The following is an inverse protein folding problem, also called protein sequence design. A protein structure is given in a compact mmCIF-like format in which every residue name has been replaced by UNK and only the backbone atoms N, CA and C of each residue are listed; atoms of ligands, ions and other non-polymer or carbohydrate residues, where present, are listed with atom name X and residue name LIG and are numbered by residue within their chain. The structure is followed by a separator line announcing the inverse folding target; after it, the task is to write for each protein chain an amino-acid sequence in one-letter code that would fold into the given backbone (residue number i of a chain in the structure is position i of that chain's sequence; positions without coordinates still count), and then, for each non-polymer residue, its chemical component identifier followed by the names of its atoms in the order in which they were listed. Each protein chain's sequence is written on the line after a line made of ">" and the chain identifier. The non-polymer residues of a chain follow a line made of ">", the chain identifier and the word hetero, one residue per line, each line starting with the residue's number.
data_IF_529219770173
#
_entry.id   IF_529219770173
#
_cell.length_a   1.000
_cell.length_b   1.000
_cell.length_c   1.000
_cell.angle_alpha   90.00
_cell.angle_beta   90.00
_cell.angle_gamma   90.00
#
_symmetry.space_group_name_H-M   'P 1'
#
loop_
_entity.id
_entity.type
_entity.pdbx_description
1 polymer ?
#
# COMPACT_ATOMS: atom_id res chain seq x y z
N UNK A 1 -13.51 -6.30 1.27
CA UNK A 1 -12.60 -7.23 1.87
C UNK A 1 -11.69 -8.27 1.34
N UNK A 2 -10.74 -8.65 1.29
CA UNK A 2 -9.51 -9.60 0.23
C UNK A 2 -10.04 -10.74 0.47
N UNK A 3 -10.75 -11.60 -0.31
CA UNK A 3 -11.40 -13.27 0.17
C UNK A 3 -10.13 -13.99 0.20
N UNK A 4 -10.07 -15.08 1.20
CA UNK A 4 -8.61 -15.77 1.48
C UNK A 4 -8.80 -16.86 0.27
N UNK A 5 -7.24 -17.28 -0.40
CA UNK A 5 -6.73 -17.89 -1.19
C UNK A 5 -7.03 -19.39 -0.50
N UNK A 6 -7.34 -20.67 -1.49
CA UNK A 6 -7.59 -21.88 -0.99
C UNK A 6 -5.97 -22.46 -1.38
N UNK A 7 -5.91 -23.63 -0.64
CA UNK A 7 -4.31 -24.03 -0.85
C UNK A 7 -3.76 -24.55 -1.78
N UNK A 8 -4.48 -24.63 -2.82
CA UNK A 8 -3.84 -25.25 -4.44
C UNK A 8 -3.06 -23.73 -5.02
N UNK A 9 -3.96 -22.53 -4.23
CA UNK A 9 -3.10 -20.97 -5.02
C UNK A 9 -2.62 -20.55 -4.29
N UNK A 10 -1.76 -21.12 -2.93
CA UNK A 10 -0.30 -20.71 -2.72
C UNK A 10 0.83 -20.96 -3.31
N UNK A 11 1.96 -20.97 -3.52
CA UNK A 11 2.89 -22.06 -4.38
C UNK A 11 3.31 -22.81 -3.14
N UNK A 12 4.80 -23.70 -3.05
CA UNK A 12 5.02 -24.82 -2.33
C UNK A 12 5.54 -24.17 -1.65
N UNK A 13 5.81 -24.48 -0.27
CA UNK A 13 6.22 -24.14 0.86
C UNK A 13 5.79 -22.20 1.21
N UNK A 14 5.20 -21.60 0.54
CA UNK A 14 4.56 -20.26 0.82
C UNK A 14 5.29 -19.48 0.39
N UNK A 15 6.55 -19.64 -0.86
CA UNK A 15 7.59 -18.82 -1.32
C UNK A 15 7.00 -17.69 -1.60
N UNK A 16 7.50 -16.36 -1.74
CA UNK A 16 6.95 -14.92 -1.82
C UNK A 16 7.54 -15.11 -3.91
N UNK A 17 5.69 -15.35 -3.84
CA UNK A 17 5.21 -15.42 -5.66
C UNK A 17 5.00 -14.25 -6.39
N UNK A 18 4.89 -13.01 -5.24
CA UNK A 18 4.34 -12.07 -5.91
C UNK A 18 4.77 -10.50 -5.39
N UNK A 19 4.39 -9.65 -6.13
CA UNK A 19 4.95 -8.68 -5.46
C UNK A 19 4.21 -7.77 -4.39
N UNK A 20 5.32 -6.54 -3.66
CA UNK A 20 4.00 -6.23 -2.39
C UNK A 20 3.08 -5.23 -3.25
N UNK A 21 3.31 -4.85 -4.31
CA UNK A 21 2.45 -3.70 -5.62
C UNK A 21 1.31 -4.31 -5.67
N UNK A 22 0.85 -5.30 -5.74
CA UNK A 22 -0.35 -6.28 -6.10
C UNK A 22 -1.06 -6.11 -5.22
N UNK A 23 -0.80 -6.06 -3.76
CA UNK A 23 -1.63 -5.86 -2.70
C UNK A 23 -2.20 -4.25 -2.07
N UNK A 24 -3.48 -3.87 -2.75
CA UNK A 24 -4.07 -2.90 -2.33
C UNK A 24 -3.92 -2.53 -1.23
N UNK A 25 -3.92 -1.52 -0.28
CA UNK A 25 -4.20 -0.97 1.08
C UNK A 25 -4.71 0.16 0.75
N UNK A 26 -5.32 1.01 -0.36
CA UNK A 26 -6.16 2.02 -0.22
C UNK A 26 -7.77 2.18 0.13
N UNK A 27 -8.13 0.86 0.34
CA UNK A 27 -9.49 0.71 1.42
C UNK A 27 -9.17 0.56 3.26
N UNK A 28 -7.96 0.54 3.58
CA UNK A 28 -7.61 1.01 4.64
C UNK A 28 -7.64 2.64 5.58
N UNK A 29 -8.25 3.32 4.29
CA UNK A 29 -7.75 5.11 4.69
C UNK A 29 -9.24 5.31 5.17
N UNK A 30 -9.22 5.95 6.33
CA UNK A 30 -10.66 6.87 6.46
C UNK A 30 -10.42 8.45 6.06
N UNK A 31 -9.40 8.76 6.18
CA UNK A 31 -8.66 9.98 5.41
C UNK A 31 -8.09 10.01 4.31
N UNK A 32 -7.79 10.83 3.66
CA UNK A 32 -6.56 10.94 2.67
C UNK A 32 -6.37 12.29 2.97
N UNK A 33 -4.45 12.52 2.97
CA UNK A 33 -3.89 13.64 3.21
C UNK A 33 -4.34 14.48 1.60
N UNK A 34 -4.33 15.71 1.61
CA UNK A 34 -4.61 16.67 0.92
C UNK A 34 -3.59 18.18 0.72
N UNK A 35 -2.51 18.08 -0.17
CA UNK A 35 -2.00 19.31 -0.33
C UNK A 35 -2.43 20.40 -0.56
N UNK A 36 -1.76 21.48 0.42
CA UNK A 36 -2.50 23.03 -0.36
C UNK A 36 -0.84 23.29 -0.44
N UNK A 37 -0.71 23.65 -2.19
CA UNK A 37 0.07 24.05 -2.40
C UNK A 37 0.80 25.36 -2.50
N UNK A 38 0.24 26.39 -2.25
CA UNK A 38 0.26 28.00 -1.61
C UNK A 38 1.30 27.56 -0.44
N UNK A 39 1.47 26.52 0.80
CA UNK A 39 2.09 26.33 1.91
C UNK A 39 2.98 25.44 1.40
N UNK A 40 2.72 24.69 0.49
CA UNK A 40 4.45 23.63 0.32
C UNK A 40 5.36 24.54 0.37
N UNK A 41 6.64 24.32 1.32
CA UNK A 41 7.68 24.57 0.59
C UNK A 41 9.31 23.77 0.13
N UNK A 42 8.14 22.57 -0.50
CA UNK A 42 8.47 21.56 -0.84
C UNK A 42 9.97 20.87 -0.17
N UNK A 43 9.89 21.18 1.33
CA UNK A 43 10.94 20.36 2.14
C UNK A 43 10.92 18.16 2.01
N UNK A 44 9.85 18.04 1.11
CA UNK A 44 10.01 16.47 1.01
C UNK A 44 10.06 15.62 2.21
N UNK A 45 9.75 16.06 3.26
CA UNK A 45 9.52 15.78 4.87
C UNK A 45 8.60 14.56 4.56
N UNK A 46 7.38 14.92 3.94
CA UNK A 46 6.06 13.95 4.02
C UNK A 46 6.35 12.63 3.15
N UNK A 47 7.43 12.52 1.94
CA UNK A 47 7.66 11.62 1.51
C UNK A 47 8.71 10.80 1.88
N UNK A 48 9.87 11.25 2.84
CA UNK A 48 11.16 10.69 3.89
C UNK A 48 9.96 9.84 4.81
N UNK A 49 8.71 10.12 5.62
CA UNK A 49 7.97 9.49 6.91
C UNK A 49 6.84 8.91 6.04
N UNK A 50 6.88 9.12 4.67
CA UNK A 50 5.27 8.16 3.71
C UNK A 50 6.32 6.75 4.03
#
# INVERSE_FOLDING_TARGET
>A
MSQLKGWREVPIAGVCWKLSTEFKTGDWRTFKPVIDQEKCIKCLTCWVYC
#
